data_IF_441004177581
#
_entry.id   IF_441004177581
#
_cell.length_a   1.000
_cell.length_b   1.000
_cell.length_c   1.000
_cell.angle_alpha   90.00
_cell.angle_beta   90.00
_cell.angle_gamma   90.00
#
_symmetry.space_group_name_H-M   'P 1'
#
loop_
_entity.id
_entity.type
_entity.pdbx_description
1 polymer ?
#
# COMPACT_ATOMS: atom_id res chain seq x y z
N UNK A 1 -21.43 -20.88 -4.79
CA UNK A 1 -21.77 -18.80 -5.54
C UNK A 1 -20.57 -18.75 -6.25
N UNK A 2 -20.52 -18.79 -7.37
CA UNK A 2 -19.66 -18.38 -8.43
C UNK A 2 -19.03 -17.25 -8.10
N UNK A 3 -17.83 -17.15 -7.43
CA UNK A 3 -17.21 -15.81 -7.16
C UNK A 3 -16.59 -15.12 -8.63
N UNK A 4 -16.99 -14.26 -9.41
CA UNK A 4 -16.66 -13.77 -10.60
C UNK A 4 -15.44 -12.81 -10.15
N UNK A 5 -14.30 -12.73 -11.10
CA UNK A 5 -13.13 -12.03 -11.06
C UNK A 5 -14.21 -10.55 -11.65
N UNK A 6 -15.03 -10.21 -11.79
CA UNK A 6 -15.66 -8.92 -11.43
C UNK A 6 -15.15 -7.95 -10.46
N UNK A 7 -15.63 -8.88 -9.29
CA UNK A 7 -16.14 -8.20 -7.91
C UNK A 7 -14.55 -7.57 -7.01
N UNK A 8 -13.63 -8.16 -8.11
CA UNK A 8 -12.38 -7.32 -7.54
C UNK A 8 -11.73 -5.96 -8.08
N UNK A 9 -12.67 -5.82 -8.82
CA UNK A 9 -12.16 -4.54 -9.79
C UNK A 9 -12.16 -3.26 -9.41
N UNK A 10 -12.86 -2.91 -7.77
CA UNK A 10 -13.10 -1.90 -7.03
C UNK A 10 -11.32 -1.27 -6.35
N UNK A 11 -10.75 -2.89 -6.03
CA UNK A 11 -9.67 -3.35 -5.20
C UNK A 11 -8.78 -2.98 -6.06
N UNK A 12 -8.23 -3.43 -7.96
CA UNK A 12 -7.38 -3.08 -8.40
C UNK A 12 -7.46 -1.55 -8.64
N UNK A 13 -8.39 -1.23 -8.81
CA UNK A 13 -8.83 0.64 -9.38
C UNK A 13 -7.86 1.41 -8.20
N UNK A 14 -7.80 1.09 -6.96
CA UNK A 14 -7.08 1.53 -5.82
C UNK A 14 -5.65 1.51 -6.51
N UNK A 15 -5.24 0.15 -6.87
CA UNK A 15 -3.75 -0.13 -7.10
C UNK A 15 -3.43 0.87 -8.49
N UNK A 16 -4.22 1.11 -9.55
CA UNK A 16 -4.18 1.99 -10.36
C UNK A 16 -3.76 3.61 -10.27
N UNK A 17 -4.63 3.78 -8.97
CA UNK A 17 -4.60 4.96 -8.60
C UNK A 17 -3.49 5.13 -7.58
N UNK A 18 -2.95 4.17 -6.93
CA UNK A 18 -1.87 4.00 -5.75
C UNK A 18 -0.41 4.81 -7.35
N UNK A 19 -0.36 3.75 -8.67
CA UNK A 19 0.74 3.58 -9.30
C UNK A 19 0.57 4.90 -9.93
N UNK A 20 -0.49 5.79 -10.15
CA UNK A 20 -0.68 6.97 -10.77
C UNK A 20 -0.31 7.91 -9.92
N UNK A 21 0.15 7.53 -8.91
CA UNK A 21 0.03 8.97 -7.80
C UNK A 21 1.88 9.01 -7.48
N UNK A 22 2.48 7.50 -7.33
CA UNK A 22 3.86 7.42 -7.86
C UNK A 22 4.30 8.29 -9.78
N UNK A 23 3.60 7.88 -10.49
CA UNK A 23 4.06 8.44 -11.96
C UNK A 23 3.73 10.41 -11.87
N UNK A 24 3.08 10.58 -10.72
CA UNK A 24 2.60 11.97 -10.90
C UNK A 24 3.77 12.52 -10.13
N UNK A 25 4.10 11.87 -9.09
CA UNK A 25 5.52 12.08 -8.18
C UNK A 25 6.32 12.30 -8.70
N UNK A 26 6.99 11.47 -9.65
CA UNK A 26 8.62 11.33 -10.79
C UNK A 26 8.30 12.54 -11.96
N UNK A 27 6.66 12.79 -12.33
CA UNK A 27 6.50 13.97 -13.50
C UNK A 27 6.47 15.10 -12.43
N UNK A 28 6.53 15.13 -11.22
CA UNK A 28 6.60 16.53 -10.51
C UNK A 28 8.28 17.00 -9.98
N UNK A 29 8.77 15.63 -9.72
CA UNK A 29 10.29 16.15 -9.45
C UNK A 29 10.90 16.29 -10.40
N UNK A 30 10.64 15.44 -11.97
CA UNK A 30 11.34 15.72 -13.68
C UNK A 30 11.49 17.11 -13.61
N UNK A 31 10.25 17.64 -13.47
CA UNK A 31 9.36 18.85 -14.17
C UNK A 31 9.84 20.15 -13.87
N UNK A 32 9.56 19.78 -12.12
CA UNK A 32 9.81 21.30 -11.18
C UNK A 32 10.57 20.69 -10.39
N UNK A 33 11.36 19.92 -10.20
CA UNK A 33 12.71 19.92 -9.26
C UNK A 33 13.23 20.38 -8.92
N UNK A 34 13.98 21.47 -10.19
CA UNK A 34 15.06 22.60 -9.73
C UNK A 34 14.47 23.53 -8.95
N UNK A 35 13.64 23.55 -9.08
CA UNK A 35 12.70 24.85 -8.61
C UNK A 35 12.32 24.35 -7.16
N UNK A 36 11.39 23.66 -7.02
CA UNK A 36 11.16 23.33 -5.64
C UNK A 36 11.76 22.86 -4.89
N UNK A 37 12.94 22.47 -5.55
CA UNK A 37 14.33 21.73 -3.86
C UNK A 37 14.26 23.10 -3.14
N UNK A 38 14.46 22.79 -1.96
CA UNK A 38 14.87 23.49 -1.17
C UNK A 38 16.12 22.27 -0.29
N UNK A 39 16.99 22.66 -0.73
CA UNK A 39 18.32 21.50 -0.43
C UNK A 39 18.63 22.03 1.21
N UNK A 40 19.24 21.08 2.09
CA UNK A 40 19.13 20.91 3.59
C UNK A 40 20.47 20.60 3.58
N UNK A 41 21.51 21.06 4.83
CA UNK A 41 23.20 20.93 4.81
C UNK A 41 23.08 19.03 4.68
N UNK A 42 24.13 19.04 4.32
CA UNK A 42 24.76 17.10 3.82
C UNK A 42 24.56 16.69 5.31
N UNK A 43 24.93 17.27 6.28
CA UNK A 43 24.82 16.32 7.35
C UNK A 43 23.69 15.77 7.66
N UNK A 44 22.64 16.80 7.87
CA UNK A 44 21.22 16.42 8.06
C UNK A 44 20.94 15.81 7.20
N UNK A 45 20.70 16.04 5.79
CA UNK A 45 20.60 15.05 4.83
C UNK A 45 20.79 13.71 4.81
N UNK A 46 22.39 13.30 5.13
CA UNK A 46 22.32 11.70 5.11
C UNK A 46 21.79 11.16 6.73
N UNK A 47 21.89 12.21 7.34
CA UNK A 47 20.76 11.60 8.91
C UNK A 47 19.67 11.34 8.42
N UNK A 48 18.70 12.14 7.70
CA UNK A 48 17.22 11.94 7.02
C UNK A 48 17.43 10.52 6.41
N UNK A 49 18.07 10.70 5.28
CA UNK A 49 18.10 9.48 4.12
C UNK A 49 18.28 8.00 5.25
N UNK A 50 19.24 8.40 5.55
CA UNK A 50 19.42 6.87 6.77
C UNK A 50 18.33 6.59 7.45
N UNK A 51 17.50 7.23 8.70
CA UNK A 51 15.90 7.03 8.61
C UNK A 51 15.12 6.66 7.99
N UNK A 52 15.10 6.90 6.70
CA UNK A 52 13.97 7.13 5.78
C UNK A 52 14.17 5.66 4.95
N UNK A 53 15.42 5.39 4.73
CA UNK A 53 15.84 3.78 4.89
C UNK A 53 15.25 2.71 5.56
N UNK A 54 16.06 3.16 6.93
CA UNK A 54 15.26 2.22 8.11
C UNK A 54 13.55 1.61 8.16
N UNK A 55 13.01 3.41 8.20
CA UNK A 55 11.73 3.21 8.14
C UNK A 55 11.18 2.33 6.90
N UNK A 56 11.60 2.62 5.45
CA UNK A 56 11.67 1.57 4.32
C UNK A 56 11.35 0.19 4.67
N UNK A 57 12.44 -0.24 5.39
CA UNK A 57 12.69 -1.56 5.25
C UNK A 57 11.74 -2.12 6.59
N UNK A 58 11.24 -1.26 7.68
CA UNK A 58 10.47 -1.99 8.45
C UNK A 58 8.72 -1.78 8.01
N UNK A 59 8.80 -0.81 6.90
CA UNK A 59 7.36 -0.88 6.52
C UNK A 59 6.80 -2.23 5.70
N UNK A 60 7.84 -2.43 5.27
CA UNK A 60 7.90 -4.12 4.49
C UNK A 60 7.00 -4.98 5.66
N UNK A 61 7.60 -5.30 6.58
CA UNK A 61 7.25 -6.58 7.83
C UNK A 61 6.31 -5.92 7.94
N UNK A 62 5.61 -4.84 8.40
CA UNK A 62 5.17 -3.92 9.44
C UNK A 62 3.58 -4.03 8.60
N UNK A 63 3.63 -3.35 7.56
CA UNK A 63 2.84 -4.23 6.27
C UNK A 63 2.47 -5.47 6.31
N UNK A 64 2.97 -6.69 5.98
CA UNK A 64 2.55 -7.85 6.18
C UNK A 64 1.72 -8.26 7.18
N UNK A 65 2.55 -7.87 8.44
CA UNK A 65 1.92 -8.14 9.69
C UNK A 65 0.35 -7.27 9.91
N UNK A 66 -0.09 -6.56 9.37
CA UNK A 66 -0.99 -5.74 9.64
C UNK A 66 -2.03 -6.33 8.65
N UNK A 67 -1.88 -6.98 7.12
CA UNK A 67 -2.60 -7.83 6.53
C UNK A 67 -3.06 -8.77 6.89
N UNK A 68 -1.74 -9.16 7.44
CA UNK A 68 -2.34 -10.71 8.34
C UNK A 68 -3.34 -10.67 8.76
N UNK A 69 -3.13 -9.45 9.85
CA UNK A 69 -3.98 -9.84 11.10
C UNK A 69 -5.58 -9.07 11.05
N UNK A 70 -5.70 -7.86 9.25
CA UNK A 70 -6.82 -7.87 8.78
C UNK A 70 -7.46 -8.74 7.91
N UNK A 71 -6.51 -9.51 7.68
CA UNK A 71 -7.61 -11.24 7.11
C UNK A 71 -8.01 -11.80 7.79
N UNK A 72 -7.43 -12.12 9.08
CA UNK A 72 -8.01 -13.04 10.17
C UNK A 72 -9.15 -12.15 10.60
N UNK A 73 -8.77 -10.79 11.08
CA UNK A 73 -10.55 -10.08 11.91
C UNK A 73 -11.42 -10.22 10.61
N UNK A 74 -11.02 -10.07 9.51
CA UNK A 74 -12.61 -9.58 8.49
C UNK A 74 -12.94 -11.23 8.22
N UNK A 75 -12.68 -12.20 8.72
CA UNK A 75 -13.10 -13.60 8.58
C UNK A 75 -13.69 -13.97 9.90
N UNK A 76 -13.09 -13.49 11.42
CA UNK A 76 -13.69 -13.81 12.51
C UNK A 76 -14.62 -13.10 12.95
N UNK A 77 -14.57 -11.87 12.58
CA UNK A 77 -15.64 -10.55 13.40
C UNK A 77 -17.30 -10.71 12.78
N UNK A 78 -18.25 -11.34 13.59
CA UNK A 78 -19.15 -11.33 13.22
C UNK A 78 -20.03 -9.94 12.55
N UNK A 79 -20.17 -9.55 11.57
CA UNK A 79 -21.14 -8.39 11.63
C UNK A 79 -21.65 -8.20 9.97
N UNK A 80 -22.66 -7.00 9.72
CA UNK A 80 -23.41 -6.83 8.59
C UNK A 80 -22.74 -6.51 7.49
N UNK A 81 -21.58 -5.81 7.59
CA UNK A 81 -20.49 -5.54 6.33
C UNK A 81 -20.14 -6.79 5.20
N UNK A 82 -20.58 -6.54 4.26
CA UNK A 82 -19.86 -7.00 3.08
C UNK A 82 -18.75 -7.76 2.83
N UNK A 83 -18.42 -9.01 2.60
CA UNK A 83 -16.81 -9.24 2.45
C UNK A 83 -16.25 -8.72 1.46
N UNK A 84 -16.71 -7.92 0.37
CA UNK A 84 -16.33 -7.16 -0.23
C UNK A 84 -15.57 -5.82 0.16
N UNK A 85 -16.55 -5.19 1.50
CA UNK A 85 -16.42 -4.23 1.69
C UNK A 85 -14.82 -3.75 2.87
N UNK A 86 -15.39 -4.97 3.68
CA UNK A 86 -14.04 -5.53 4.84
C UNK A 86 -12.56 -5.76 3.92
N UNK A 87 -12.84 -6.70 2.48
CA UNK A 87 -11.50 -6.77 2.19
C UNK A 87 -10.56 -5.46 1.54
N UNK A 88 -11.85 -4.61 0.76
CA UNK A 88 -11.51 -3.50 0.67
C UNK A 88 -10.90 -2.25 1.29
N UNK A 89 -10.96 -2.42 2.58
CA UNK A 89 -10.52 -1.69 3.33
C UNK A 89 -8.82 -1.98 3.89
N UNK A 90 -8.75 -3.60 4.03
CA UNK A 90 -7.27 -4.18 3.83
C UNK A 90 -6.62 -4.14 2.90
N UNK A 91 -7.21 -3.73 1.37
CA UNK A 91 -6.23 -3.31 0.66
C UNK A 91 -6.08 -2.31 0.88
N UNK A 92 -6.56 -1.01 0.73
CA UNK A 92 -6.44 0.38 0.97
C UNK A 92 -5.32 0.56 1.82
N UNK A 93 -5.78 -0.42 2.82
CA UNK A 93 -4.45 0.17 4.63
C UNK A 93 -3.16 -0.76 3.95
N UNK A 94 -3.15 -1.67 2.96
CA UNK A 94 -2.23 -2.20 2.76
C UNK A 94 -1.17 -1.28 1.80
N UNK A 95 -1.82 -0.90 0.73
CA UNK A 95 -1.38 0.20 -0.20
C UNK A 95 -1.02 1.29 0.36
N UNK A 96 -1.90 2.01 1.22
CA UNK A 96 -1.57 3.16 1.68
C UNK A 96 0.27 3.29 2.86
N UNK A 97 0.35 2.41 3.13
CA UNK A 97 1.13 2.03 4.33
C UNK A 97 2.82 1.66 2.85
N UNK A 98 2.54 0.93 1.47
CA UNK A 98 3.64 0.83 0.82
C UNK A 98 3.50 2.52 0.33
N UNK A 99 3.03 3.07 -0.09
CA UNK A 99 3.32 4.46 -1.07
C UNK A 99 3.69 5.41 0.25
N UNK A 100 3.14 5.04 0.92
CA UNK A 100 4.04 5.82 1.92
C UNK A 100 5.02 6.20 1.67
N UNK A 101 5.92 4.85 1.16
CA UNK A 101 7.57 4.41 0.78
C UNK A 101 8.22 5.77 -0.13
N UNK A 102 7.08 5.47 -0.88
CA UNK A 102 7.25 6.57 -2.48
C UNK A 102 7.00 7.93 -1.72
N UNK A 103 6.32 8.27 -1.22
CA UNK A 103 6.24 9.43 -0.43
C UNK A 103 7.69 10.10 0.13
N UNK A 104 8.00 9.14 1.28
CA UNK A 104 9.45 9.22 1.26
C UNK A 104 10.29 9.67 0.41
N UNK A 105 10.61 8.62 -0.67
CA UNK A 105 11.13 8.92 -1.39
C UNK A 105 11.37 10.69 -2.18
N UNK A 106 9.96 11.11 -2.58
CA UNK A 106 9.36 12.53 -2.82
C UNK A 106 10.09 13.58 -2.54
N UNK A 107 10.12 13.10 -0.66
CA UNK A 107 10.17 14.32 0.06
C UNK A 107 11.97 14.46 0.46
N UNK A 108 12.50 12.92 0.45
CA UNK A 108 14.10 13.31 -0.04
C UNK A 108 14.21 13.83 -1.27
N UNK A 109 13.90 13.86 -2.31
CA UNK A 109 14.22 14.79 -3.47
C UNK A 109 13.64 15.79 -3.06
N UNK A 110 12.95 16.20 -2.70
CA UNK A 110 12.17 17.42 -2.41
C UNK A 110 13.43 18.36 -1.70
N UNK A 111 13.98 18.04 -0.66
CA UNK A 111 15.15 18.19 0.68
C UNK A 111 16.00 18.17 0.12
N UNK A 112 16.86 18.18 -1.66
CA UNK A 112 17.63 18.66 -2.80
C UNK A 112 18.64 17.18 -2.52
N UNK A 113 18.01 16.04 -2.79
CA UNK A 113 18.21 14.68 -2.70
C UNK A 113 18.70 14.46 -4.11
N UNK A 114 19.10 13.24 -4.75
CA UNK A 114 19.50 12.90 -6.31
C UNK A 114 18.20 12.22 -6.62
N UNK A 115 18.17 11.89 -7.74
CA UNK A 115 16.78 11.25 -8.30
C UNK A 115 17.20 9.93 -8.08
N UNK A 116 18.86 9.18 -7.55
CA UNK A 116 18.87 8.20 -7.59
C UNK A 116 18.11 7.24 -6.03
N UNK A 117 18.18 8.40 -4.90
CA UNK A 117 17.37 8.08 -3.75
C UNK A 117 15.58 8.04 -4.18
N UNK A 118 15.11 9.17 -4.85
CA UNK A 118 13.86 8.86 -5.81
C UNK A 118 13.38 7.42 -6.14
N UNK A 119 14.28 7.41 -7.59
CA UNK A 119 14.35 5.95 -7.46
C UNK A 119 13.99 4.74 -6.93
N UNK A 120 15.05 4.54 -5.97
CA UNK A 120 14.96 3.58 -4.94
C UNK A 120 13.47 3.37 -4.29
N UNK A 121 13.49 4.49 -3.67
CA UNK A 121 12.30 4.49 -2.74
C UNK A 121 10.30 4.06 -3.73
N UNK A 122 10.77 5.23 -4.55
CA UNK A 122 9.61 4.96 -5.54
C UNK A 122 9.47 2.78 -6.35
N UNK A 123 10.52 2.27 -6.67
CA UNK A 123 11.35 1.15 -7.03
C UNK A 123 11.10 0.15 -5.47
N UNK A 124 10.63 0.66 -4.66
CA UNK A 124 10.48 0.05 -3.40
C UNK A 124 8.69 -0.01 -3.46
N UNK A 125 8.47 1.01 -3.24
CA UNK A 125 6.90 1.43 -3.49
C UNK A 125 6.08 0.48 -4.61
N UNK A 126 6.38 0.42 -5.84
CA UNK A 126 6.08 -0.47 -6.92
C UNK A 126 6.26 -1.73 -6.23
N UNK A 127 7.04 -2.31 -5.56
CA UNK A 127 7.32 -3.67 -5.33
C UNK A 127 6.39 -3.93 -4.17
N UNK A 128 6.38 -3.09 -3.64
CA UNK A 128 5.09 -3.10 -2.30
C UNK A 128 3.55 -3.54 -3.13
N UNK A 129 3.54 -2.55 -4.21
CA UNK A 129 2.32 -2.39 -4.90
C UNK A 129 2.03 -4.47 -5.31
N UNK A 130 2.68 -4.38 -6.11
CA UNK A 130 2.76 -5.65 -6.49
C UNK A 130 2.74 -6.97 -5.63
N UNK A 131 3.62 -6.88 -4.37
CA UNK A 131 3.39 -7.74 -3.62
C UNK A 131 2.17 -7.99 -2.52
N UNK A 132 1.61 -6.48 -2.42
CA UNK A 132 0.54 -6.68 -1.51
C UNK A 132 -1.00 -6.30 -2.46
N UNK A 133 -0.87 -6.72 -3.56
CA UNK A 133 -2.04 -6.51 -4.80
C UNK A 133 -3.11 -7.50 -4.12
N UNK A 134 -4.05 -6.91 -4.79
CA UNK A 134 -5.55 -7.74 -4.05
C UNK A 134 -5.54 -9.39 -4.71
N UNK A 135 -5.98 -9.96 -3.83
CA UNK A 135 -5.67 -11.77 -4.41
C UNK A 135 -7.17 -12.32 -3.94
N UNK A 136 -7.58 -12.64 -5.48
CA UNK A 136 -8.80 -13.75 -5.20
C UNK A 136 -8.74 -14.31 -4.37
N UNK A 137 -7.73 -15.58 -4.06
CA UNK A 137 -7.81 -16.70 -3.14
C UNK A 137 -7.94 -16.16 -1.23
N UNK A 138 -7.71 -14.71 -1.22
CA UNK A 138 -8.22 -14.11 0.03
C UNK A 138 -9.46 -13.64 0.00
N UNK A 139 -9.77 -13.14 -0.89
CA UNK A 139 -11.44 -12.84 -0.92
C UNK A 139 -12.53 -13.72 -0.64
N UNK A 140 -12.24 -15.04 -1.21
CA UNK A 140 -12.82 -16.40 -1.19
C UNK A 140 -12.72 -16.61 -0.08
N UNK A 141 -11.93 -16.83 0.68
CA UNK A 141 -11.66 -17.25 2.30
C UNK A 141 -12.49 -16.25 2.78
N UNK A 142 -12.49 -15.30 3.03
CA UNK A 142 -13.38 -14.41 3.68
C UNK A 142 -15.21 -14.40 3.20
N UNK A 143 -15.33 -14.94 1.84
CA UNK A 143 -16.86 -14.68 1.84
C UNK A 143 -17.07 -16.33 1.97
N UNK A 144 -16.21 -17.38 2.16
CA UNK A 144 -16.72 -18.93 2.31
C UNK A 144 -16.42 -19.02 3.99
N UNK A 145 -16.00 -18.15 4.70
CA UNK A 145 -15.76 -17.78 6.46
C UNK A 145 -16.92 -17.22 7.09
N UNK A 146 -17.59 -16.46 6.13
CA UNK A 146 -18.98 -15.83 6.17
C UNK A 146 -20.18 -16.49 6.04
N UNK A 147 -20.21 -17.38 5.25
CA UNK A 147 -21.18 -18.50 4.78
C UNK A 147 -21.73 -19.56 5.90
N UNK A 148 -20.40 -20.02 5.80
CA UNK A 148 -19.86 -21.35 7.25
C UNK A 148 -20.56 -20.12 9.01
N UNK A 149 -20.36 -19.18 9.31
CA UNK A 149 -20.81 -18.55 9.60
C UNK A 149 -22.54 -18.11 9.96
N UNK A 150 -22.81 -17.63 8.49
CA UNK A 150 -24.34 -17.90 8.94
C UNK A 150 -24.83 -19.34 8.73
N UNK A 151 -24.69 -20.17 8.21
CA UNK A 151 -25.42 -21.72 8.87
C UNK A 151 -25.64 -21.81 10.04
N UNK A 152 -24.35 -21.33 10.66
CA UNK A 152 -24.24 -21.65 12.01
C UNK A 152 -24.76 -20.82 12.86
N UNK A 153 -26.01 -20.15 12.40
CA UNK A 153 -26.56 -19.39 13.26
C UNK A 153 -27.90 -19.15 12.57
N UNK A 154 -28.04 -19.97 11.58
CA UNK A 154 -29.54 -20.41 11.00
C UNK A 154 -30.19 -21.80 11.79
N UNK A 155 -28.94 -23.04 12.19
CA UNK A 155 -29.50 -23.56 13.04
C UNK A 155 -30.23 -23.65 14.96
#
# INVERSE_FOLDING_TARGET
MKIENSELSPHWFVVGIMLLALMVYLFICHQFGHALQDPLPEDRRIFIRSVFYAIAIVVFPITNLIRHIQLRLNQTIPGNKSAKSRYLLTVVVSMMLVEGVGVLGFVMFMLGDDFNTLYIFTGLAVLGLYLYRPKFAEYAQIVDALSDEDEKFRQ
#
